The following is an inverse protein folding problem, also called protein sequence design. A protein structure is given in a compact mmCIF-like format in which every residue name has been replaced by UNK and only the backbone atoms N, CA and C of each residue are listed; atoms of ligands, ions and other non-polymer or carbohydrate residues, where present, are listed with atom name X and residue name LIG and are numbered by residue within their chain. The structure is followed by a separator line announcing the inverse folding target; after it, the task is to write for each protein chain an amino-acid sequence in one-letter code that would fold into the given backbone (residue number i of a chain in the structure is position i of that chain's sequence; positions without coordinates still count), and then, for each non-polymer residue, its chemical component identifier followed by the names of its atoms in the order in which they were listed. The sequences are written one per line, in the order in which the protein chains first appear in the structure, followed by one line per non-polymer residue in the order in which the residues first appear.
data_IF_874107955263
#
_entry.id   IF_874107955263
#
_cell.length_a   1.000
_cell.length_b   1.000
_cell.length_c   1.000
_cell.angle_alpha   90.00
_cell.angle_beta   90.00
_cell.angle_gamma   90.00
#
_symmetry.space_group_name_H-M   'P 1'
#
loop_
_entity.id
_entity.type
_entity.pdbx_description
1 polymer ?
#
# COMPACT_ATOMS: atom_id res chain seq x y z
N UNK A 1 -47.72 32.20 -9.74
CA UNK A 1 -48.96 31.39 -10.01
C UNK A 1 -47.94 30.00 -10.48
N UNK A 2 -48.82 28.97 -9.82
CA UNK A 2 -47.82 27.90 -9.31
C UNK A 2 -46.94 26.54 -10.41
N UNK A 3 -45.58 26.65 -10.17
CA UNK A 3 -45.44 25.47 -10.61
C UNK A 3 -45.40 24.12 -9.85
N UNK A 4 -46.18 23.14 -10.89
CA UNK A 4 -46.59 21.93 -9.84
C UNK A 4 -45.25 21.21 -8.87
N UNK A 5 -45.09 20.93 -7.64
CA UNK A 5 -44.26 19.97 -7.39
C UNK A 5 -44.05 18.75 -7.99
N UNK A 6 -43.84 17.87 -8.70
CA UNK A 6 -43.53 16.55 -8.74
C UNK A 6 -43.17 16.00 -7.59
N UNK A 7 -44.37 15.27 -7.00
CA UNK A 7 -44.60 14.37 -5.99
C UNK A 7 -43.65 13.15 -6.64
N UNK A 8 -42.71 13.56 -5.45
CA UNK A 8 -41.56 12.48 -5.59
C UNK A 8 -41.67 10.47 -4.55
N UNK A 9 -43.21 10.68 -3.96
CA UNK A 9 -43.92 9.39 -3.40
C UNK A 9 -43.36 8.13 -4.18
N UNK A 10 -42.76 8.08 -5.57
CA UNK A 10 -43.22 7.01 -6.17
C UNK A 10 -41.84 6.70 -7.12
N UNK A 11 -40.91 6.13 -5.71
CA UNK A 11 -39.67 5.58 -6.64
C UNK A 11 -39.63 4.02 -5.65
N UNK A 12 -40.09 3.00 -6.59
CA UNK A 12 -40.27 1.62 -5.41
C UNK A 12 -38.36 1.57 -4.97
N UNK A 13 -38.47 1.60 -3.94
CA UNK A 13 -36.72 1.56 -3.38
C UNK A 13 -36.62 -0.06 -3.62
N UNK A 14 -36.21 -1.00 -4.92
CA UNK A 14 -35.01 -1.75 -5.14
C UNK A 14 -33.82 -1.15 -4.74
N UNK A 15 -33.39 -0.89 -4.19
CA UNK A 15 -31.99 -1.26 -3.58
C UNK A 15 -31.57 -2.33 -3.70
N UNK A 16 -31.43 -3.38 -4.44
CA UNK A 16 -30.89 -4.24 -5.07
C UNK A 16 -29.79 -4.48 -3.54
N UNK A 17 -29.62 -5.62 -2.78
CA UNK A 17 -28.76 -5.37 -1.83
C UNK A 17 -27.46 -5.84 -2.90
N UNK A 18 -26.48 -5.35 -2.68
CA UNK A 18 -25.52 -5.98 -3.70
C UNK A 18 -24.97 -7.02 -2.61
N UNK A 19 -24.58 -8.25 -3.43
CA UNK A 19 -24.43 -9.52 -2.72
C UNK A 19 -22.31 -8.98 -2.02
N UNK A 20 -23.26 -9.10 -0.65
CA UNK A 20 -21.57 -9.39 -0.30
C UNK A 20 -20.68 -9.42 -0.39
N UNK A 21 -19.60 -9.08 -1.06
CA UNK A 21 -18.33 -9.53 -1.83
C UNK A 21 -17.55 -10.63 -1.45
N UNK A 22 -18.07 -11.97 -1.28
CA UNK A 22 -17.28 -13.02 -0.95
C UNK A 22 -15.56 -12.88 -0.74
N UNK A 23 -15.10 -12.70 0.20
CA UNK A 23 -13.48 -12.26 0.56
C UNK A 23 -13.06 -13.95 0.22
N UNK A 24 -12.02 -13.78 -0.75
CA UNK A 24 -11.09 -14.99 -1.21
C UNK A 24 -10.25 -14.56 -0.94
N UNK A 25 -10.26 -14.92 0.89
CA UNK A 25 -8.94 -15.04 1.39
C UNK A 25 -7.96 -16.13 1.11
N UNK A 26 -6.62 -15.69 0.49
CA UNK A 26 -5.19 -16.67 0.72
C UNK A 26 -5.30 -17.29 1.63
N UNK A 27 -5.77 -18.70 2.18
CA UNK A 27 -5.15 -19.57 3.66
C UNK A 27 -3.55 -19.62 2.94
N UNK A 28 -2.55 -18.85 3.86
CA UNK A 28 -0.94 -19.20 4.29
C UNK A 28 -0.64 -19.60 5.02
N UNK A 29 -0.71 -21.10 5.37
CA UNK A 29 -0.24 -21.92 6.01
C UNK A 29 0.44 -21.05 7.33
N UNK A 30 0.70 -21.41 8.66
CA UNK A 30 1.21 -20.71 9.47
C UNK A 30 2.74 -21.81 9.35
N UNK A 31 3.83 -20.48 9.78
CA UNK A 31 4.03 -19.20 10.16
C UNK A 31 3.65 -18.10 9.13
N UNK A 32 2.54 -16.98 9.08
CA UNK A 32 2.40 -16.34 7.92
C UNK A 32 3.55 -15.18 7.20
N UNK A 33 3.97 -14.98 6.56
CA UNK A 33 5.29 -13.65 5.92
C UNK A 33 5.19 -12.86 6.60
N UNK A 34 6.03 -12.26 7.33
CA UNK A 34 5.72 -10.39 7.59
C UNK A 34 6.37 -9.78 6.32
N UNK A 35 5.65 -8.81 6.34
CA UNK A 35 6.08 -7.80 5.34
C UNK A 35 6.01 -7.17 5.80
N UNK A 36 7.51 -5.86 6.02
CA UNK A 36 7.34 -4.42 6.14
C UNK A 36 7.80 -3.59 5.50
N UNK A 37 6.70 -2.77 5.61
CA UNK A 37 6.58 -1.51 4.91
C UNK A 37 7.27 -0.72 5.38
N UNK A 38 8.03 -0.24 4.47
CA UNK A 38 9.54 0.56 4.52
C UNK A 38 9.78 2.06 4.06
N UNK A 39 9.09 2.87 4.62
CA UNK A 39 8.73 4.44 4.13
C UNK A 39 10.48 5.09 4.12
N UNK A 40 11.41 4.13 4.87
CA UNK A 40 12.37 5.24 4.64
C UNK A 40 12.80 6.58 5.42
N UNK A 41 12.31 6.60 6.35
CA UNK A 41 12.02 7.32 7.50
C UNK A 41 12.76 6.72 8.80
N UNK A 42 12.87 7.42 9.81
CA UNK A 42 13.71 7.06 10.84
C UNK A 42 12.78 6.31 11.60
N UNK A 43 11.07 6.36 11.97
CA UNK A 43 10.79 4.59 12.35
C UNK A 43 10.65 3.58 11.82
N UNK A 44 10.51 3.75 10.85
CA UNK A 44 10.42 2.56 9.35
C UNK A 44 11.95 1.72 9.71
N UNK A 45 13.00 2.70 10.04
CA UNK A 45 14.34 2.14 10.05
C UNK A 45 14.52 1.60 11.74
N UNK A 46 13.93 2.05 12.61
CA UNK A 46 14.30 1.93 13.75
C UNK A 46 13.29 0.66 13.94
N UNK A 47 12.66 0.37 13.53
CA UNK A 47 11.85 -1.05 13.57
C UNK A 47 12.21 -1.83 12.51
N UNK A 48 13.03 -1.48 11.59
CA UNK A 48 13.79 -2.87 11.08
C UNK A 48 15.13 -2.87 11.82
N UNK A 49 15.76 -2.42 12.00
CA UNK A 49 17.12 -2.07 13.23
C UNK A 49 16.63 -3.31 14.18
N UNK A 50 15.60 -3.04 14.47
CA UNK A 50 14.98 -3.62 16.07
C UNK A 50 14.91 -4.91 15.72
N UNK A 51 13.73 -5.96 14.52
CA UNK A 51 13.43 -6.79 14.53
C UNK A 51 14.75 -7.81 13.64
N UNK A 52 15.80 -7.37 12.89
CA UNK A 52 16.93 -7.82 13.23
C UNK A 52 17.64 -7.92 14.31
N UNK A 53 17.60 -7.31 15.10
CA UNK A 53 19.19 -7.33 16.56
C UNK A 53 18.02 -8.19 17.58
N UNK A 54 16.45 -8.63 16.95
CA UNK A 54 15.88 -9.42 17.62
C UNK A 54 15.56 -10.97 17.18
N UNK A 55 17.08 -10.74 16.11
CA UNK A 55 16.45 -12.18 15.96
C UNK A 55 15.27 -12.68 14.65
N UNK A 56 14.51 -11.43 14.19
CA UNK A 56 12.96 -11.53 14.10
C UNK A 56 13.25 -11.05 12.29
N UNK A 57 14.16 -10.81 11.82
CA UNK A 57 13.88 -9.89 10.40
C UNK A 57 12.90 -10.38 9.62
N UNK A 58 12.00 -9.03 8.89
CA UNK A 58 10.88 -9.34 8.37
C UNK A 58 11.26 -10.52 6.87
N UNK A 59 10.40 -11.32 6.73
CA UNK A 59 10.74 -12.09 5.37
C UNK A 59 10.38 -11.11 3.67
N UNK A 60 9.93 -9.71 3.83
CA UNK A 60 10.24 -9.01 2.86
C UNK A 60 10.13 -7.74 3.51
N UNK A 61 10.99 -6.62 3.03
CA UNK A 61 10.98 -5.41 3.13
C UNK A 61 10.09 -4.59 1.75
N UNK A 62 9.31 -4.00 1.87
CA UNK A 62 8.41 -3.32 0.66
C UNK A 62 8.65 -1.52 0.44
N UNK A 63 9.25 -0.87 0.00
CA UNK A 63 9.42 0.82 -0.42
C UNK A 63 8.80 0.76 -1.35
N UNK A 64 7.56 2.21 -1.51
CA UNK A 64 7.17 2.83 -2.40
C UNK A 64 8.38 3.70 -3.12
N UNK A 65 8.26 4.00 -4.19
CA UNK A 65 9.27 4.60 -5.47
C UNK A 65 8.28 5.86 -5.68
N UNK A 66 8.06 7.00 -5.73
CA UNK A 66 7.39 7.96 -6.00
C UNK A 66 8.05 8.66 -7.46
N UNK A 67 9.68 8.85 -7.60
CA UNK A 67 10.25 9.02 -8.58
C UNK A 67 11.08 10.06 -8.67
N UNK A 68 10.48 10.88 -7.37
CA UNK A 68 10.91 12.22 -7.26
C UNK A 68 11.25 12.61 -5.55
N UNK A 69 12.04 11.51 -4.79
CA UNK A 69 12.80 11.30 -3.98
C UNK A 69 13.76 12.22 -4.21
N UNK A 70 14.50 12.85 -2.93
CA UNK A 70 15.42 13.73 -2.87
C UNK A 70 17.01 12.98 -3.08
N UNK A 71 18.22 13.51 -3.98
CA UNK A 71 19.34 13.18 -3.84
C UNK A 71 19.61 11.97 -2.79
N UNK A 72 19.38 12.51 -1.48
CA UNK A 72 19.89 11.99 -0.88
C UNK A 72 19.15 10.99 0.01
N UNK A 73 18.22 10.47 -0.37
CA UNK A 73 17.09 9.74 0.19
C UNK A 73 17.72 8.20 -0.73
N UNK A 74 17.92 8.78 -2.07
CA UNK A 74 18.24 7.79 -3.08
C UNK A 74 19.70 7.27 -2.89
N UNK A 75 20.22 7.89 -2.47
CA UNK A 75 22.07 7.03 -1.97
C UNK A 75 21.57 6.47 -0.58
N UNK A 76 20.77 7.09 0.36
CA UNK A 76 20.07 6.26 1.49
C UNK A 76 19.81 4.79 1.30
N UNK A 77 18.59 4.89 0.65
CA UNK A 77 18.12 3.69 -0.20
C UNK A 77 19.17 3.29 -0.38
N UNK A 78 20.43 3.13 -1.24
CA UNK A 78 21.29 2.06 -1.96
C UNK A 78 22.29 1.43 -0.86
N UNK A 79 22.20 2.97 0.37
CA UNK A 79 23.34 1.93 1.59
C UNK A 79 22.46 1.04 2.46
N UNK A 80 21.10 1.03 2.71
CA UNK A 80 20.31 0.16 3.50
C UNK A 80 19.94 -1.31 2.85
N UNK A 81 19.81 -0.77 1.29
CA UNK A 81 20.13 -2.07 0.68
C UNK A 81 20.71 -3.11 0.74
N UNK A 82 22.11 -2.20 0.75
CA UNK A 82 23.30 -3.18 0.99
C UNK A 82 23.33 -3.81 2.50
N UNK A 83 23.05 -2.82 3.25
CA UNK A 83 22.97 -3.76 4.91
C UNK A 83 22.22 -4.46 4.79
N UNK A 84 21.02 -4.42 4.12
CA UNK A 84 19.62 -5.76 3.84
C UNK A 84 20.35 -6.65 3.38
N UNK A 85 20.77 -6.44 1.95
CA UNK A 85 21.43 -7.50 1.59
C UNK A 85 22.49 -8.67 2.19
N UNK A 86 23.15 -7.81 2.71
CA UNK A 86 24.26 -8.47 3.95
C UNK A 86 24.15 -9.37 4.86
N UNK A 87 22.56 -8.94 5.18
CA UNK A 87 22.11 -9.93 6.60
C UNK A 87 20.87 -10.89 5.55
N UNK A 88 20.82 -11.25 4.16
CA UNK A 88 19.86 -12.05 3.66
C UNK A 88 18.48 -11.99 3.84
N UNK A 89 18.24 -9.90 4.29
CA UNK A 89 16.78 -9.89 4.57
C UNK A 89 16.40 -8.95 2.83
N UNK A 90 15.50 -10.03 2.23
CA UNK A 90 15.02 -9.21 0.79
C UNK A 90 14.33 -8.07 1.23
N UNK A 91 14.56 -7.09 0.09
CA UNK A 91 14.16 -5.65 -0.34
C UNK A 91 13.88 -5.34 -1.74
N UNK A 92 12.28 -4.63 -1.83
CA UNK A 92 11.99 -4.53 -2.77
C UNK A 92 11.49 -3.18 -3.24
N UNK A 93 11.85 -2.82 -3.92
CA UNK A 93 11.41 -0.83 -4.74
C UNK A 93 9.83 -1.08 -5.71
N UNK A 94 8.65 -0.92 -5.00
CA UNK A 94 7.84 -0.39 -5.92
C UNK A 94 7.23 0.82 -6.41
N UNK A 95 7.35 0.91 -7.61
CA UNK A 95 6.48 2.23 -8.49
C UNK A 95 4.96 1.70 -9.06
N UNK A 96 4.21 2.98 -8.20
CA UNK A 96 3.17 2.64 -8.84
C UNK A 96 3.07 4.06 -10.19
N UNK A 97 2.26 3.21 -11.66
CA UNK A 97 2.24 3.69 -12.78
C UNK A 97 0.60 3.89 -12.82
N UNK A 98 -0.02 5.34 -12.83
CA UNK A 98 -1.64 5.39 -12.97
C UNK A 98 -1.79 5.04 -14.28
N UNK A 99 -2.64 4.13 -14.48
CA UNK A 99 -3.26 3.32 -15.94
C UNK A 99 -4.58 3.98 -16.47
N UNK A 100 -5.55 4.36 -15.03
CA UNK A 100 -6.67 4.87 -15.33
C UNK A 100 -6.97 5.87 -14.69
N UNK A 101 -7.32 7.39 -15.24
CA UNK A 101 -7.26 8.57 -14.66
C UNK A 101 -8.96 8.94 -14.56
N UNK A 102 -9.41 8.93 -13.86
CA UNK A 102 -10.75 9.56 -13.48
C UNK A 102 -11.14 10.51 -14.26
N UNK A 103 -10.38 11.61 -14.48
CA UNK A 103 -10.22 13.01 -15.33
C UNK A 103 -8.98 13.33 -16.28
N UNK A 104 -9.36 13.95 -17.55
CA UNK A 104 -8.14 14.25 -18.41
C UNK A 104 -8.63 15.67 -18.33
N UNK A 105 -7.51 16.49 -18.83
CA UNK A 105 -6.33 16.31 -18.57
C UNK A 105 -5.79 16.03 -17.01
N UNK A 106 -5.06 15.23 -16.78
CA UNK A 106 -4.26 14.53 -15.14
C UNK A 106 -3.83 15.69 -14.66
N UNK A 107 -5.10 16.12 -13.33
CA UNK A 107 -4.09 17.35 -12.60
C UNK A 107 -5.68 17.00 -11.43
#
# INVERSE_FOLDING_TARGET
MDIPMCDLTSIPAEAGSAPARLLDYIRVDAPQPVVLAYGIGVDSTALLLELESRGTPPDLVITGDPGVEKPETYAYQKMIAAWMAARGIPYVTVRYTPRRFKHWPPY
#
